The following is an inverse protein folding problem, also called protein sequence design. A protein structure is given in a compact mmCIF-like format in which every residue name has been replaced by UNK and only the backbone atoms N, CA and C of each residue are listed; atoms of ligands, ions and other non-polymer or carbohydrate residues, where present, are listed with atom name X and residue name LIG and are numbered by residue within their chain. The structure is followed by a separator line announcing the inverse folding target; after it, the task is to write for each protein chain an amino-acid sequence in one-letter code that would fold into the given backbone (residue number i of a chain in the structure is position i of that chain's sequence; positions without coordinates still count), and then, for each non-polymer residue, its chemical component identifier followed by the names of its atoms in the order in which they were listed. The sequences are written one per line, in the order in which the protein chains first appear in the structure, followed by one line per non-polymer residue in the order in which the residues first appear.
data_IF_321114938296
#
_entry.id   IF_321114938296
#
_cell.length_a   1.000
_cell.length_b   1.000
_cell.length_c   1.000
_cell.angle_alpha   90.00
_cell.angle_beta   90.00
_cell.angle_gamma   90.00
#
_symmetry.space_group_name_H-M   'P 1'
#
loop_
_entity.id
_entity.type
_entity.pdbx_description
1 polymer ?
#
# COMPACT_ATOMS: atom_id res chain seq x y z
N UNK A 1 20.38 43.09 -27.68
CA UNK A 1 19.91 42.19 -27.68
C UNK A 1 20.12 40.86 -26.47
N UNK A 2 20.02 40.79 -25.57
CA UNK A 2 20.53 39.42 -24.74
C UNK A 2 19.96 37.91 -24.75
N UNK A 3 21.01 37.29 -25.59
CA UNK A 3 20.19 36.03 -25.70
C UNK A 3 20.24 35.08 -24.40
N UNK A 4 18.69 34.44 -23.94
CA UNK A 4 18.63 33.98 -22.95
C UNK A 4 18.20 32.17 -23.54
N UNK A 5 19.37 31.61 -22.90
CA UNK A 5 19.12 29.99 -23.03
C UNK A 5 18.34 29.53 -21.77
N UNK A 6 17.58 28.68 -22.20
CA UNK A 6 17.07 28.17 -20.50
C UNK A 6 17.89 26.72 -20.36
N UNK A 7 19.14 26.73 -19.46
CA UNK A 7 19.90 25.37 -19.27
C UNK A 7 19.38 24.90 -18.24
N UNK A 8 18.57 23.93 -18.47
CA UNK A 8 18.11 22.61 -17.46
C UNK A 8 18.77 21.70 -16.73
N UNK A 9 19.45 22.46 -15.96
CA UNK A 9 19.96 21.37 -14.88
C UNK A 9 19.48 20.46 -14.61
N UNK A 10 20.08 19.25 -15.09
CA UNK A 10 19.43 16.85 -14.41
C UNK A 10 19.35 17.51 -12.97
N UNK A 11 18.26 16.88 -12.06
CA UNK A 11 18.49 16.51 -10.87
C UNK A 11 19.75 15.68 -10.32
N UNK A 12 20.18 16.30 -9.14
CA UNK A 12 21.34 14.88 -9.05
C UNK A 12 21.04 13.68 -8.14
N UNK A 13 21.49 12.98 -8.18
CA UNK A 13 20.96 11.39 -7.54
C UNK A 13 21.07 11.74 -5.87
N UNK A 14 19.69 11.54 -5.35
CA UNK A 14 19.66 11.75 -4.05
C UNK A 14 20.54 10.09 -3.61
N UNK A 15 21.31 10.17 -2.40
CA UNK A 15 21.37 9.00 -1.71
C UNK A 15 20.69 8.65 -0.88
N UNK A 16 20.32 7.37 -0.92
CA UNK A 16 19.01 6.67 -1.03
C UNK A 16 19.50 5.93 1.06
N UNK A 17 19.26 6.54 2.11
CA UNK A 17 19.22 5.55 3.04
C UNK A 17 19.76 4.37 3.13
N UNK A 18 20.97 3.83 3.43
CA UNK A 18 21.34 2.66 3.29
C UNK A 18 21.12 2.06 4.68
N UNK A 19 20.30 1.16 4.32
CA UNK A 19 19.15 0.47 5.46
C UNK A 19 20.15 -0.79 5.57
N UNK A 20 20.89 -0.51 6.80
CA UNK A 20 21.53 -1.63 7.31
C UNK A 20 20.93 -2.95 7.38
N UNK A 21 20.95 -4.05 7.05
CA UNK A 21 20.53 -5.69 7.07
C UNK A 21 21.22 -6.27 8.38
N UNK A 22 20.12 -6.76 9.21
CA UNK A 22 21.04 -7.31 10.25
C UNK A 22 21.58 -9.11 9.63
N UNK A 23 22.31 -9.69 10.27
CA UNK A 23 22.94 -10.87 9.97
C UNK A 23 21.87 -11.77 10.07
N UNK A 24 21.41 -12.63 8.78
CA UNK A 24 20.41 -13.53 8.79
C UNK A 24 20.76 -14.83 9.92
N UNK A 25 20.31 -15.40 11.04
CA UNK A 25 20.70 -16.78 11.94
C UNK A 25 20.12 -17.60 10.77
N UNK A 26 21.32 -18.67 10.42
CA UNK A 26 20.60 -19.71 9.76
C UNK A 26 19.25 -20.46 10.76
N UNK A 27 18.51 -21.09 10.00
CA UNK A 27 17.54 -21.98 11.48
C UNK A 27 18.12 -23.01 11.76
N UNK A 28 18.45 -23.53 12.83
CA UNK A 28 18.89 -25.11 13.25
C UNK A 28 17.96 -25.69 13.37
N UNK A 29 18.14 -26.95 12.94
CA UNK A 29 17.02 -28.49 12.66
C UNK A 29 15.67 -28.39 14.23
N UNK A 30 14.30 -27.92 13.50
CA UNK A 30 13.86 -28.29 14.58
C UNK A 30 13.28 -29.83 14.62
N UNK A 31 13.58 -30.10 15.83
CA UNK A 31 12.91 -31.66 16.43
C UNK A 31 11.33 -32.06 16.36
N UNK A 32 10.96 -33.15 15.66
CA UNK A 32 9.86 -32.91 15.03
C UNK A 32 8.63 -33.15 16.61
N UNK A 33 7.70 -32.42 16.42
CA UNK A 33 6.43 -31.51 17.57
C UNK A 33 5.57 -33.36 18.10
N UNK A 34 5.73 -33.27 19.02
CA UNK A 34 4.85 -34.47 19.82
C UNK A 34 3.32 -34.01 19.39
N UNK A 35 2.36 -35.62 18.41
CA UNK A 35 1.26 -35.26 17.97
C UNK A 35 -0.39 -35.31 19.26
N UNK A 36 -1.24 -33.90 19.01
CA UNK A 36 -2.09 -34.12 20.34
C UNK A 36 -2.13 -34.86 20.70
N UNK A 37 -2.74 -35.31 21.78
CA UNK A 37 -2.92 -36.31 22.60
C UNK A 37 -4.52 -35.55 22.76
N UNK A 38 -5.42 -36.48 22.75
CA UNK A 38 -6.68 -36.40 22.98
C UNK A 38 -7.25 -35.90 24.60
N UNK A 39 -7.78 -35.72 24.60
CA UNK A 39 -8.33 -35.26 26.54
C UNK A 39 -8.82 -35.69 26.98
N UNK A 40 -8.24 -36.67 28.05
CA UNK A 40 -8.73 -37.25 29.15
C UNK A 40 -10.11 -36.65 29.83
N UNK A 41 -11.25 -37.25 30.17
CA UNK A 41 -12.11 -36.52 30.76
C UNK A 41 -11.78 -35.99 31.94
N UNK A 42 -11.98 -34.45 32.64
CA UNK A 42 -11.67 -33.57 33.41
C UNK A 42 -12.59 -34.32 34.51
N UNK A 43 -12.34 -34.38 35.80
CA UNK A 43 -13.04 -34.61 36.99
C UNK A 43 -14.12 -33.36 37.13
N UNK A 44 -15.29 -33.44 37.36
CA UNK A 44 -16.30 -32.54 36.90
C UNK A 44 -16.22 -32.07 38.40
N UNK A 45 -16.13 -30.49 37.57
CA UNK A 45 -16.18 -29.71 38.75
C UNK A 45 -17.29 -29.86 39.66
N UNK A 46 -17.44 -29.48 41.13
CA UNK A 46 -18.35 -29.55 41.97
C UNK A 46 -19.19 -28.65 41.83
N UNK A 47 -20.33 -28.20 41.66
CA UNK A 47 -20.94 -26.76 41.51
C UNK A 47 -21.04 -26.56 42.60
N UNK A 48 -20.86 -24.70 43.04
CA UNK A 48 -20.66 -24.19 44.11
C UNK A 48 -22.21 -24.71 44.76
N UNK A 49 -22.50 -25.06 45.93
CA UNK A 49 -23.68 -25.55 47.02
C UNK A 49 -24.47 -23.91 47.22
N UNK A 50 -25.45 -23.82 47.01
CA UNK A 50 -26.17 -22.33 47.64
C UNK A 50 -25.70 -22.70 48.96
N UNK A 51 -24.94 -21.38 49.37
CA UNK A 51 -25.00 -20.68 50.84
C UNK A 51 -26.35 -20.64 51.67
N UNK A 52 -26.14 -21.83 52.46
CA UNK A 52 -27.32 -21.56 53.16
C UNK A 52 -27.35 -20.46 54.20
N UNK A 53 -28.98 -20.08 54.08
CA UNK A 53 -29.00 -18.63 54.65
C UNK A 53 -28.83 -18.55 55.95
N UNK A 54 -27.68 -17.65 56.04
CA UNK A 54 -26.82 -16.97 56.84
C UNK A 54 -28.39 -15.35 57.19
N UNK A 55 -29.10 -15.97 58.31
CA UNK A 55 -29.81 -14.52 58.91
C UNK A 55 -28.88 -13.43 58.90
N UNK A 56 -29.19 -12.36 58.48
CA UNK A 56 -28.55 -11.26 58.84
C UNK A 56 -28.60 -10.84 60.31
N UNK A 57 -26.84 -11.33 61.07
CA UNK A 57 -26.98 -10.77 61.84
C UNK A 57 -26.37 -9.15 62.02
N UNK A 58 -27.34 -8.54 62.65
CA UNK A 58 -27.06 -7.13 62.73
C UNK A 58 -26.25 -6.52 63.17
N UNK A 59 -25.52 -5.72 62.32
CA UNK A 59 -23.76 -5.21 63.18
C UNK A 59 -22.94 -6.06 63.31
N UNK A 60 -22.48 -6.62 61.94
CA UNK A 60 -21.14 -7.49 61.90
C UNK A 60 -20.30 -6.06 61.31
N UNK A 61 -19.04 -5.40 61.81
CA UNK A 61 -18.59 -4.74 62.01
C UNK A 61 -17.93 -4.81 60.27
N UNK A 62 -17.40 -6.01 60.03
CA UNK A 62 -17.48 -6.88 58.63
C UNK A 62 -17.79 -6.43 57.61
N UNK A 63 -19.03 -6.09 57.73
CA UNK A 63 -20.43 -6.20 56.66
C UNK A 63 -20.10 -4.74 56.37
N UNK A 64 -20.03 -3.77 57.31
CA UNK A 64 -19.91 -2.27 57.20
C UNK A 64 -18.36 -2.15 56.33
N UNK A 65 -17.18 -2.87 56.70
CA UNK A 65 -15.71 -2.72 55.98
C UNK A 65 -15.91 -3.04 54.44
N UNK A 66 -16.96 -4.67 54.08
CA UNK A 66 -17.71 -4.79 53.20
C UNK A 66 -18.12 -3.55 52.13
N UNK A 67 -19.03 -2.95 52.78
CA UNK A 67 -19.84 -1.89 52.49
C UNK A 67 -18.99 -0.86 51.62
N UNK A 68 -17.71 -0.57 52.59
CA UNK A 68 -17.10 0.73 52.22
C UNK A 68 -16.44 0.27 51.31
N UNK A 69 -15.98 -0.90 50.89
CA UNK A 69 -14.75 -1.09 50.01
C UNK A 69 -15.60 -1.05 48.42
N UNK A 70 -17.14 -1.99 48.63
CA UNK A 70 -18.08 -1.49 48.06
C UNK A 70 -18.31 -0.13 47.22
N UNK A 71 -18.27 0.69 48.44
CA UNK A 71 -18.84 2.57 47.59
C UNK A 71 -17.09 2.66 47.35
N UNK A 72 -16.02 2.71 47.77
CA UNK A 72 -14.89 3.06 47.17
C UNK A 72 -14.52 2.21 45.81
N UNK A 73 -15.25 0.99 45.44
CA UNK A 73 -15.06 0.36 44.14
C UNK A 73 -15.84 1.20 43.01
N UNK A 74 -17.12 1.42 43.54
CA UNK A 74 -18.17 2.32 42.67
C UNK A 74 -18.03 3.28 42.49
N UNK A 75 -17.32 4.19 43.54
CA UNK A 75 -16.63 5.53 42.97
C UNK A 75 -15.35 5.58 41.79
N UNK A 76 -14.63 4.26 41.87
CA UNK A 76 -13.78 4.00 40.74
C UNK A 76 -13.85 3.65 39.59
N UNK A 77 -15.14 2.99 40.00
CA UNK A 77 -15.96 2.30 38.48
C UNK A 77 -16.68 3.84 37.81
N UNK A 78 -17.46 4.35 38.50
CA UNK A 78 -17.64 6.04 38.06
C UNK A 78 -16.86 6.55 37.54
N UNK A 79 -15.08 6.71 38.47
CA UNK A 79 -14.34 7.83 37.61
C UNK A 79 -14.15 7.49 36.37
N UNK A 80 -13.62 5.75 36.23
CA UNK A 80 -13.47 5.43 35.07
C UNK A 80 -14.49 5.33 34.17
N UNK A 81 -15.87 5.37 34.20
CA UNK A 81 -16.91 5.57 33.26
C UNK A 81 -16.58 6.84 32.12
N UNK A 82 -16.70 7.84 33.38
CA UNK A 82 -16.78 9.44 32.68
C UNK A 82 -15.45 9.45 32.03
N UNK A 83 -14.22 8.64 32.70
CA UNK A 83 -12.46 9.00 31.81
C UNK A 83 -13.39 8.09 30.00
N UNK A 84 -14.13 6.85 30.05
CA UNK A 84 -14.18 6.49 29.29
C UNK A 84 -14.95 7.16 28.10
N UNK A 85 -16.38 7.49 28.54
CA UNK A 85 -17.14 8.57 28.46
C UNK A 85 -16.17 9.60 27.21
N UNK A 86 -15.74 9.95 28.13
CA UNK A 86 -15.13 11.34 26.93
C UNK A 86 -13.79 10.86 25.95
N UNK A 87 -13.40 9.68 26.45
CA UNK A 87 -12.85 8.77 25.16
C UNK A 87 -13.58 8.37 23.67
N UNK A 88 -14.88 7.75 24.40
CA UNK A 88 -15.98 7.82 23.44
C UNK A 88 -15.96 8.72 22.21
N UNK A 89 -16.36 9.90 23.03
CA UNK A 89 -17.14 11.34 22.52
C UNK A 89 -15.48 11.75 21.42
N UNK A 90 -14.21 11.73 22.16
CA UNK A 90 -13.29 12.42 21.50
C UNK A 90 -13.10 11.05 19.87
N UNK A 91 -13.53 9.84 20.08
CA UNK A 91 -13.07 9.10 19.13
C UNK A 91 -14.48 9.15 18.19
N UNK A 92 -15.58 9.35 18.17
CA UNK A 92 -16.70 9.69 17.62
C UNK A 92 -16.32 11.22 16.81
N UNK A 93 -15.77 12.16 17.37
CA UNK A 93 -15.75 13.18 16.91
C UNK A 93 -14.56 13.41 15.59
N UNK A 94 -13.26 12.14 15.93
CA UNK A 94 -12.45 11.86 15.21
C UNK A 94 -12.96 10.92 13.80
N UNK A 95 -14.18 10.37 14.37
CA UNK A 95 -14.61 9.15 13.32
C UNK A 95 -15.83 10.56 12.48
N UNK A 96 -16.18 11.38 13.00
CA UNK A 96 -16.98 12.10 11.82
C UNK A 96 -16.24 13.12 11.09
N UNK A 97 -15.45 13.41 11.69
CA UNK A 97 -13.80 14.32 11.15
C UNK A 97 -13.53 13.51 9.80
N UNK A 98 -13.37 12.07 10.05
CA UNK A 98 -12.70 11.05 9.15
C UNK A 98 -14.02 10.33 8.01
N UNK A 99 -15.11 10.67 8.27
CA UNK A 99 -15.89 10.55 7.47
C UNK A 99 -16.16 11.63 6.65
N UNK A 100 -16.14 12.55 6.94
CA UNK A 100 -16.18 14.18 6.20
C UNK A 100 -15.09 14.09 5.23
N UNK A 101 -14.13 13.64 5.96
CA UNK A 101 -13.01 13.65 4.64
C UNK A 101 -12.74 12.40 3.86
N UNK A 102 -13.18 11.48 4.15
CA UNK A 102 -13.73 10.73 3.37
C UNK A 102 -14.86 10.90 2.10
N UNK A 103 -15.84 11.35 2.74
CA UNK A 103 -17.05 11.93 1.92
C UNK A 103 -16.47 12.68 0.72
N UNK A 104 -15.85 13.85 1.06
CA UNK A 104 -14.98 14.99 0.86
C UNK A 104 -14.52 14.31 -0.64
N UNK A 105 -13.22 13.33 0.13
CA UNK A 105 -12.47 12.98 -1.09
C UNK A 105 -13.27 12.06 -2.12
N UNK A 106 -14.18 11.18 -1.94
CA UNK A 106 -15.00 10.48 -2.47
C UNK A 106 -16.05 11.59 -3.37
N UNK A 107 -16.39 12.66 -2.84
CA UNK A 107 -17.01 13.67 -4.15
C UNK A 107 -16.25 14.25 -4.88
N UNK A 108 -14.77 14.57 -4.27
CA UNK A 108 -13.91 14.97 -5.31
C UNK A 108 -13.54 13.96 -6.36
N UNK A 109 -13.27 12.82 -6.10
CA UNK A 109 -12.57 11.90 -6.77
C UNK A 109 -13.70 10.95 -7.93
N UNK A 110 -14.27 11.98 -8.75
CA UNK A 110 -15.01 11.77 -9.65
C UNK A 110 -14.47 10.49 -10.53
N UNK A 111 -14.56 9.25 -10.19
CA UNK A 111 -14.29 7.98 -10.34
C UNK A 111 -14.56 7.50 -12.24
N UNK A 112 -15.98 9.01 -12.62
CA UNK A 112 -16.08 8.46 -13.99
C UNK A 112 -15.57 8.55 -14.66
N UNK A 113 -15.54 10.35 -13.94
CA UNK A 113 -13.93 11.37 -15.03
C UNK A 113 -13.28 10.74 -15.50
N UNK A 114 -11.97 10.39 -14.28
CA UNK A 114 -10.84 9.59 -14.35
C UNK A 114 -10.88 8.22 -15.19
N UNK A 115 -11.96 7.48 -14.67
CA UNK A 115 -12.04 6.37 -16.00
C UNK A 115 -12.14 6.44 -17.43
N UNK A 116 -12.68 7.77 -17.81
CA UNK A 116 -12.82 8.26 -19.23
C UNK A 116 -11.48 9.18 -19.73
N UNK A 117 -10.76 9.58 -18.73
CA UNK A 117 -9.35 10.14 -19.60
C UNK A 117 -8.20 9.30 -19.17
N UNK A 118 -8.34 7.74 -18.37
CA UNK A 118 -7.69 6.88 -18.73
C UNK A 118 -8.33 6.00 -19.61
N UNK A 119 -9.10 5.78 -20.23
CA UNK A 119 -9.93 5.59 -21.70
C UNK A 119 -9.00 6.12 -22.51
N UNK A 120 -8.98 7.23 -22.75
CA UNK A 120 -8.96 8.65 -23.66
C UNK A 120 -7.39 8.45 -23.94
N UNK A 121 -6.72 7.96 -22.53
CA UNK A 121 -5.10 8.31 -22.88
C UNK A 121 -4.66 6.56 -22.97
N UNK A 122 -5.45 5.58 -22.94
CA UNK A 122 -5.11 4.35 -23.60
C UNK A 122 -5.27 4.77 -25.15
N UNK A 123 -5.94 5.10 -25.64
CA UNK A 123 -6.48 5.06 -26.95
C UNK A 123 -5.85 5.90 -27.70
N UNK A 124 -5.16 7.00 -27.19
CA UNK A 124 -3.91 7.89 -27.40
C UNK A 124 -2.56 7.03 -27.67
N UNK A 125 -1.99 6.16 -26.63
CA UNK A 125 -0.79 5.31 -26.42
C UNK A 125 -0.85 4.23 -27.26
N UNK A 126 -2.61 3.44 -27.00
CA UNK A 126 -2.79 2.65 -28.66
C UNK A 126 -2.36 2.70 -30.15
N UNK A 127 -2.73 4.11 -30.32
CA UNK A 127 -2.80 5.00 -31.59
C UNK A 127 -1.32 5.39 -31.83
N UNK A 128 -0.47 4.98 -30.77
CA UNK A 128 0.91 5.47 -31.32
C UNK A 128 1.94 4.25 -31.49
N UNK A 129 2.47 4.74 -33.49
CA UNK A 129 3.26 3.30 -33.70
C UNK A 129 4.02 2.64 -32.54
N UNK A 130 4.08 1.19 -32.41
CA UNK A 130 4.38 0.20 -31.61
C UNK A 130 6.06 0.12 -31.88
N UNK A 131 6.83 0.31 -30.80
CA UNK A 131 8.01 -0.18 -31.26
C UNK A 131 8.11 -1.08 -32.38
N UNK A 132 7.43 -2.02 -32.31
CA UNK A 132 7.88 -2.92 -33.41
C UNK A 132 7.09 -2.46 -34.76
N UNK A 133 6.04 -1.48 -34.90
CA UNK A 133 6.05 -1.03 -36.32
C UNK A 133 7.49 0.17 -36.71
N UNK A 134 8.01 0.50 -35.70
CA UNK A 134 9.43 1.56 -36.45
C UNK A 134 10.57 0.33 -36.11
N UNK A 135 10.69 -0.98 -35.28
CA UNK A 135 11.44 -1.93 -35.75
C UNK A 135 11.61 -2.31 -37.31
N UNK A 136 10.18 -2.58 -37.63
CA UNK A 136 9.74 -3.03 -39.28
C UNK A 136 10.39 -2.11 -40.05
N UNK A 137 9.55 -1.05 -39.95
CA UNK A 137 10.25 0.54 -40.97
C UNK A 137 11.47 0.56 -41.31
N UNK A 138 12.17 0.35 -39.89
CA UNK A 138 14.05 0.64 -39.88
C UNK A 138 14.58 -0.71 -41.00
N UNK A 139 13.73 -1.79 -40.19
CA UNK A 139 14.20 -2.78 -41.65
C UNK A 139 14.40 -2.71 -42.18
N UNK A 140 12.91 -2.35 -43.31
CA UNK A 140 12.18 -2.38 -44.47
C UNK A 140 13.27 -1.12 -45.28
N UNK A 141 13.44 -0.02 -44.44
CA UNK A 141 14.56 1.32 -45.08
C UNK A 141 15.90 0.55 -45.31
N UNK A 142 16.03 -0.45 -44.38
CA UNK A 142 17.47 -0.11 -44.73
C UNK A 142 17.95 -1.69 -45.39
N UNK A 143 17.18 -2.12 -45.64
CA UNK A 143 17.08 -3.08 -46.70
C UNK A 143 16.66 -2.47 -48.37
N UNK A 144 16.17 -1.73 -48.32
CA UNK A 144 15.52 -1.20 -49.50
C UNK A 144 17.13 0.01 -50.07
N UNK A 145 17.69 0.03 -48.99
CA UNK A 145 18.89 0.92 -49.39
C UNK A 145 19.89 0.36 -49.32
N UNK A 146 20.46 -0.95 -48.93
CA UNK A 146 20.84 -1.61 -48.98
C UNK A 146 20.99 -2.19 -50.54
N UNK A 147 19.66 -2.53 -50.80
CA UNK A 147 19.18 -2.88 -52.02
C UNK A 147 19.95 -1.88 -53.33
N UNK A 148 19.17 -0.45 -53.17
CA UNK A 148 19.52 0.99 -53.85
C UNK A 148 21.04 0.82 -53.99
N UNK A 149 21.62 0.84 -53.01
CA UNK A 149 23.70 1.03 -53.16
C UNK A 149 23.84 -0.26 -54.24
N UNK A 150 23.83 -1.59 -53.88
CA UNK A 150 24.23 -2.21 -54.77
C UNK A 150 23.51 -2.42 -55.84
N UNK A 151 22.22 -1.77 -56.08
CA UNK A 151 21.74 -1.44 -57.52
C UNK A 151 23.28 -0.07 -58.62
N UNK A 152 23.16 0.72 -57.76
CA UNK A 152 24.02 2.13 -58.15
C UNK A 152 25.25 1.14 -58.67
N UNK A 153 26.04 0.49 -57.58
CA UNK A 153 27.47 0.08 -57.17
C UNK A 153 27.38 -0.98 -58.72
N UNK A 154 26.29 -1.92 -58.64
CA UNK A 154 26.32 -2.78 -59.96
C UNK A 154 25.92 -2.71 -61.45
N UNK A 155 25.13 -1.50 -61.22
CA UNK A 155 24.44 -1.19 -62.56
C UNK A 155 25.53 0.53 -62.93
N UNK A 156 25.82 0.60 -62.21
CA UNK A 156 26.24 2.35 -62.77
C UNK A 156 25.39 2.96 -62.02
N UNK A 157 25.45 4.81 -62.33
CA UNK A 157 24.16 5.60 -62.80
C UNK A 157 24.51 5.88 -64.06
N UNK A 158 23.81 5.39 -65.06
CA UNK A 158 24.33 5.94 -66.74
C UNK A 158 23.93 7.23 -66.50
N UNK A 159 24.49 8.24 -66.48
CA UNK A 159 24.54 9.63 -66.27
C UNK A 159 25.45 10.41 -65.99
N UNK A 160 25.63 9.93 -64.28
CA UNK A 160 26.62 10.74 -62.91
C UNK A 160 27.96 10.87 -63.77
N UNK A 161 28.40 9.47 -63.69
CA UNK A 161 30.38 10.10 -64.12
C UNK A 161 30.31 10.40 -65.37
N UNK A 162 29.49 10.31 -66.75
CA UNK A 162 29.83 11.15 -67.83
C UNK A 162 29.18 12.53 -68.03
N UNK A 163 29.07 13.11 -67.25
CA UNK A 163 28.68 14.60 -66.77
C UNK A 163 30.02 15.30 -66.34
N UNK A 164 30.33 14.70 -65.84
CA UNK A 164 31.77 15.40 -64.63
C UNK A 164 33.13 14.65 -65.17
N UNK A 165 33.36 13.84 -66.12
CA UNK A 165 33.91 13.76 -67.00
C UNK A 165 34.42 14.26 -68.47
N UNK A 166 33.61 15.05 -69.18
CA UNK A 166 33.76 15.96 -69.95
C UNK A 166 33.87 17.46 -69.56
N UNK A 167 35.18 17.63 -69.38
CA UNK A 167 35.42 19.14 -68.86
C UNK A 167 37.35 19.03 -70.01
#
# INVERSE_FOLDING_TARGET
MAKIEPTVTPPAPAEAPAVTTPPASAPAPVAPAPAPATPAPAPAAASPAPAAGQAPSASDPRKLDQLSRIEEKAARIEEKFARYEAVLTRAEASLERSAHKVDAAAGTMDFASIRGEVAALRSRVDATPRAGTLFMTAIVTAILTVALTVLVLRFGVPGLFGSLLVR
#
